data_IF_355031643400
#
_entry.id   IF_355031643400
#
_cell.length_a   1.000
_cell.length_b   1.000
_cell.length_c   1.000
_cell.angle_alpha   90.00
_cell.angle_beta   90.00
_cell.angle_gamma   90.00
#
_symmetry.space_group_name_H-M   'P 1'
#
loop_
_entity.id
_entity.type
_entity.pdbx_description
1 polymer ?
#
# COMPACT_ATOMS: atom_id res chain seq x y z
N UNK A 1 4.77 0.60 -11.95
CA UNK A 1 6.57 0.99 -11.05
C UNK A 1 6.70 0.13 -9.54
N UNK A 2 7.43 -0.51 -9.31
CA UNK A 2 7.74 -0.58 -7.87
C UNK A 2 8.01 -0.06 -7.17
N UNK A 3 8.63 0.58 -5.55
CA UNK A 3 9.10 1.49 -5.20
C UNK A 3 8.90 0.86 -3.90
N UNK A 4 9.78 1.77 -3.02
CA UNK A 4 10.35 1.76 -1.16
C UNK A 4 9.30 2.77 -0.27
N UNK A 5 9.10 2.63 0.19
CA UNK A 5 9.12 3.69 0.96
C UNK A 5 10.01 4.25 1.78
N UNK A 6 10.85 4.90 1.92
CA UNK A 6 11.60 5.79 2.98
C UNK A 6 11.69 6.61 3.87
N UNK A 7 12.38 6.93 4.69
CA UNK A 7 12.09 7.98 5.36
C UNK A 7 13.80 8.50 5.91
N UNK A 8 13.83 9.29 6.62
CA UNK A 8 15.40 10.05 7.33
C UNK A 8 16.10 8.68 8.04
N UNK A 9 17.06 8.37 7.73
CA UNK A 9 17.73 6.76 8.66
C UNK A 9 17.92 7.53 10.42
N UNK A 10 17.82 5.96 11.30
CA UNK A 10 17.45 6.50 12.66
C UNK A 10 19.00 6.86 12.99
N UNK A 11 19.80 6.56 12.68
CA UNK A 11 21.67 7.05 13.17
C UNK A 11 21.59 8.24 12.90
N UNK A 12 20.75 8.96 12.28
CA UNK A 12 21.25 11.01 11.88
C UNK A 12 19.77 11.72 12.53
N UNK A 13 18.82 10.62 13.00
CA UNK A 13 17.69 11.00 14.05
C UNK A 13 18.27 11.52 15.25
N UNK A 14 17.51 12.34 16.31
CA UNK A 14 17.35 12.47 17.61
C UNK A 14 16.70 11.72 18.22
N UNK A 15 16.97 11.92 19.36
CA UNK A 15 16.26 10.14 20.35
C UNK A 15 14.82 11.13 20.43
N UNK A 16 14.30 12.28 20.58
CA UNK A 16 13.04 12.89 20.20
C UNK A 16 12.75 12.70 19.04
N UNK A 17 12.51 12.70 17.80
CA UNK A 17 12.55 12.59 16.21
C UNK A 17 11.93 11.18 16.26
N UNK A 18 13.12 10.35 16.58
CA UNK A 18 12.80 8.38 16.82
C UNK A 18 11.52 8.11 17.43
N UNK A 19 10.82 9.07 18.86
CA UNK A 19 10.07 8.46 19.46
C UNK A 19 8.37 9.01 18.72
N UNK A 20 8.83 9.91 17.67
CA UNK A 20 7.62 10.45 16.62
C UNK A 20 6.92 9.17 16.22
N UNK A 21 6.08 9.18 16.07
CA UNK A 21 5.51 8.50 14.61
C UNK A 21 5.97 9.39 13.27
N UNK A 22 6.47 9.21 11.89
CA UNK A 22 6.57 9.96 11.05
C UNK A 22 5.53 11.21 10.34
N UNK A 23 5.54 11.92 9.68
CA UNK A 23 4.47 13.03 9.45
C UNK A 23 4.58 12.31 7.68
N UNK A 24 3.33 12.63 6.96
CA UNK A 24 3.33 12.17 5.84
C UNK A 24 4.77 12.91 4.69
N UNK A 25 5.36 14.16 5.02
CA UNK A 25 5.96 15.02 4.52
C UNK A 25 7.35 14.40 4.80
N UNK A 26 7.53 13.11 5.78
CA UNK A 26 8.59 13.35 6.07
C UNK A 26 9.29 11.70 5.18
N UNK A 27 8.06 11.01 4.83
CA UNK A 27 8.36 9.85 3.80
C UNK A 27 8.63 10.02 2.37
N UNK A 28 9.17 9.38 1.82
CA UNK A 28 9.57 9.34 0.30
C UNK A 28 9.13 7.63 -0.23
N UNK A 29 9.22 7.79 -1.68
CA UNK A 29 9.05 7.12 -2.28
C UNK A 29 9.65 6.81 -3.71
N UNK A 30 11.16 6.02 -2.68
CA UNK A 30 12.16 5.73 -3.84
C UNK A 30 11.91 4.57 -4.74
N UNK A 31 12.48 4.44 -5.98
CA UNK A 31 11.90 3.59 -7.37
C UNK A 31 13.70 2.99 -7.67
N UNK A 32 14.45 3.83 -7.26
CA UNK A 32 15.74 3.74 -8.31
C UNK A 32 15.90 4.12 -9.66
N UNK A 33 14.83 5.28 -9.77
CA UNK A 33 14.46 5.87 -10.93
C UNK A 33 15.10 7.75 -10.92
N UNK A 34 15.88 8.35 -11.88
CA UNK A 34 15.87 9.45 -11.45
C UNK A 34 14.35 10.24 -12.28
N UNK A 35 14.46 11.77 -11.89
CA UNK A 35 13.10 12.26 -12.69
C UNK A 35 12.82 12.26 -13.73
N UNK A 36 13.97 12.19 -15.12
CA UNK A 36 13.46 12.01 -16.20
C UNK A 36 13.00 10.44 -16.26
N UNK A 37 14.09 9.30 -16.14
CA UNK A 37 12.70 7.90 -15.93
C UNK A 37 11.93 7.92 -15.33
N UNK A 38 11.52 8.53 -14.32
CA UNK A 38 9.96 8.85 -13.29
C UNK A 38 9.06 9.35 -14.80
N UNK A 39 9.65 10.43 -15.25
CA UNK A 39 8.38 10.73 -16.54
C UNK A 39 8.36 10.12 -17.50
N UNK A 40 9.17 9.38 -17.95
CA UNK A 40 9.06 8.08 -18.99
C UNK A 40 8.09 6.94 -18.63
N UNK A 41 8.39 6.63 -17.56
CA UNK A 41 7.55 5.63 -16.50
C UNK A 41 5.73 6.03 -16.51
N UNK A 42 5.92 7.63 -16.85
CA UNK A 42 4.37 8.10 -16.33
C UNK A 42 4.07 8.66 -14.81
N UNK A 43 4.97 8.83 -14.26
CA UNK A 43 4.93 9.07 -13.01
C UNK A 43 4.12 10.57 -12.88
N UNK A 44 3.49 11.29 -12.46
CA UNK A 44 3.08 12.52 -12.28
C UNK A 44 2.36 13.04 -10.63
N UNK A 45 2.14 14.74 -10.55
CA UNK A 45 1.83 14.96 -9.02
C UNK A 45 0.45 14.06 -9.58
N UNK A 46 0.00 13.42 -8.41
CA UNK A 46 -1.43 12.74 -7.86
C UNK A 46 -1.41 11.30 -8.74
N UNK A 47 -0.44 10.92 -9.11
CA UNK A 47 -0.15 8.84 -9.52
C UNK A 47 -0.37 8.37 -8.33
N UNK A 48 -1.56 7.27 -8.69
CA UNK A 48 -1.59 6.80 -7.24
C UNK A 48 -0.72 5.81 -6.89
N UNK A 49 -0.43 5.45 -5.75
CA UNK A 49 0.33 4.31 -5.04
C UNK A 49 -0.12 3.51 -4.40
N UNK A 50 -0.31 2.30 -3.94
CA UNK A 50 -0.58 1.27 -3.20
C UNK A 50 0.05 -0.03 -2.57
N UNK A 51 0.36 -0.51 -1.75
CA UNK A 51 0.76 -1.37 -0.98
C UNK A 51 1.23 -2.27 -1.79
N UNK A 52 2.57 -3.21 -1.97
CA UNK A 52 2.63 -4.35 -2.86
C UNK A 52 2.69 -5.50 -2.47
N UNK A 53 1.75 -5.77 -1.72
CA UNK A 53 1.26 -7.14 -1.03
C UNK A 53 0.47 -7.88 -1.64
N UNK A 54 1.09 -9.61 -1.86
CA UNK A 54 0.18 -10.41 -2.70
C UNK A 54 -0.36 -11.21 -1.82
N UNK A 55 -1.29 -11.80 -1.98
CA UNK A 55 -2.42 -12.68 -1.61
C UNK A 55 -1.75 -13.73 -0.80
N UNK A 56 -1.96 -14.36 0.45
CA UNK A 56 -1.62 -15.55 0.52
C UNK A 56 -2.44 -16.32 1.68
N UNK A 57 -2.60 -17.29 1.60
CA UNK A 57 -3.09 -18.29 2.85
C UNK A 57 -1.66 -18.21 4.00
N UNK A 58 -2.40 -18.29 4.72
CA UNK A 58 -1.50 -18.54 6.53
C UNK A 58 -2.11 -19.63 7.53
N UNK A 59 -3.24 -19.91 7.68
CA UNK A 59 -3.65 -21.16 7.48
C UNK A 59 -4.74 -21.76 7.06
N UNK A 60 -5.88 -22.84 7.52
CA UNK A 60 -7.38 -23.11 7.18
C UNK A 60 -8.26 -22.08 7.27
N UNK A 61 -8.07 -21.66 7.79
CA UNK A 61 -8.91 -20.12 8.03
C UNK A 61 -8.52 -18.63 8.13
N UNK A 62 -7.19 -18.44 7.61
CA UNK A 62 -6.82 -17.26 7.37
C UNK A 62 -6.09 -16.71 6.30
N UNK A 63 -6.46 -15.88 6.12
CA UNK A 63 -5.27 -15.33 4.59
C UNK A 63 -4.79 -14.02 4.93
N UNK A 64 -3.75 -13.48 4.43
CA UNK A 64 -3.46 -12.15 4.03
C UNK A 64 -3.19 -11.58 2.87
N UNK A 65 -3.26 -10.43 2.57
CA UNK A 65 -3.62 -9.57 1.61
C UNK A 65 -3.73 -8.34 1.97
N UNK A 66 -4.06 -7.36 0.70
CA UNK A 66 -4.26 -5.87 1.03
C UNK A 66 -5.73 -5.34 0.62
N UNK A 67 -6.28 -4.31 1.17
CA UNK A 67 -7.64 -3.96 0.52
C UNK A 67 -8.74 -5.29 1.19
N UNK A 68 -8.84 -5.91 1.80
CA UNK A 68 -10.01 -6.48 2.62
C UNK A 68 -10.95 -5.46 2.85
N UNK A 69 -10.58 -4.52 3.43
CA UNK A 69 -11.32 -3.11 3.99
C UNK A 69 -11.48 -2.78 2.44
N UNK A 70 -12.49 -2.27 1.35
CA UNK A 70 -13.67 -3.29 1.44
C UNK A 70 -13.73 -4.04 0.23
N UNK A 71 -13.19 -5.11 -0.43
CA UNK A 71 -13.05 -6.28 -1.24
C UNK A 71 -14.02 -7.21 -0.48
N UNK A 72 -13.58 -7.26 0.67
CA UNK A 72 -14.49 -8.46 1.45
C UNK A 72 -15.68 -8.30 1.55
N UNK A 73 -16.60 -7.49 1.80
CA UNK A 73 -17.71 -6.61 1.38
C UNK A 73 -18.19 -6.55 0.44
N UNK A 74 -17.21 -6.37 -0.81
CA UNK A 74 -17.83 -6.38 -1.91
C UNK A 74 -17.97 -8.00 -2.44
N UNK A 75 -16.76 -8.85 -2.07
CA UNK A 75 -16.94 -10.28 -2.19
C UNK A 75 -18.17 -11.19 -1.96
N UNK A 76 -18.86 -10.40 -0.61
CA UNK A 76 -19.93 -11.01 0.02
C UNK A 76 -21.33 -10.47 -1.19
N UNK A 77 -21.11 -9.68 -1.19
CA UNK A 77 -22.62 -8.57 -2.06
C UNK A 77 -22.77 -9.72 -3.72
N UNK A 78 -21.59 -10.37 -4.39
CA UNK A 78 -20.93 -11.17 -5.33
C UNK A 78 -21.89 -12.47 -4.88
N UNK A 79 -21.41 -12.51 -3.63
CA UNK A 79 -21.95 -14.11 -3.27
C UNK A 79 -23.31 -14.03 -3.43
N UNK A 80 -23.72 -13.62 -2.37
CA UNK A 80 -25.66 -13.00 -2.37
C UNK A 80 -26.25 -12.94 -4.02
N UNK A 81 -25.67 -12.19 -4.67
CA UNK A 81 -26.02 -12.45 -5.98
C UNK A 81 -26.10 -13.28 -6.60
N UNK A 82 -24.83 -13.84 -7.07
CA UNK A 82 -24.70 -15.24 -7.69
C UNK A 82 -25.93 -16.22 -6.98
N UNK A 83 -26.42 -16.50 -5.60
CA UNK A 83 -27.19 -17.50 -4.63
C UNK A 83 -28.41 -16.58 -5.09
N UNK A 84 -29.32 -16.22 -5.86
CA UNK A 84 -30.36 -15.58 -5.78
C UNK A 84 -30.40 -14.77 -4.44
N UNK A 85 -29.76 -14.45 -3.55
CA UNK A 85 -30.12 -13.68 -2.13
C UNK A 85 -29.68 -12.24 -2.42
N UNK A 86 -30.57 -11.69 -3.53
CA UNK A 86 -31.17 -10.77 -2.82
C UNK A 86 -32.65 -10.49 -2.88
N UNK A 87 -33.40 -9.84 -1.92
CA UNK A 87 -35.07 -9.53 -2.36
C UNK A 87 -35.37 -9.02 -3.60
#
# INVERSE_FOLDING_TARGET
LPGTIGMKPPHITTEAERKQVPEMTDLFVDTGLDGAGLKRAGVRVGTPIAPSTSFRRLSKNRVMGKAFDDRAGCYVLLKLLEEGGLP
#
